data_IF_079434791000
#
_entry.id   IF_079434791000
#
_cell.length_a   1.000
_cell.length_b   1.000
_cell.length_c   1.000
_cell.angle_alpha   90.00
_cell.angle_beta   90.00
_cell.angle_gamma   90.00
#
_symmetry.space_group_name_H-M   'P 1'
#
loop_
_entity.id
_entity.type
_entity.pdbx_description
1 polymer ?
#
# COMPACT_ATOMS: atom_id res chain seq x y z
N UNK A 1 -19.02 -1.39 -30.04
CA UNK A 1 -18.62 -2.06 -29.04
C UNK A 1 -19.14 -2.20 -27.84
N UNK A 2 -19.05 -3.26 -26.86
CA UNK A 2 -19.53 -3.03 -25.77
C UNK A 2 -19.41 -2.20 -25.22
N UNK A 3 -20.07 -1.83 -24.06
CA UNK A 3 -19.69 -0.61 -23.29
C UNK A 3 -18.35 -1.16 -22.13
N UNK A 4 -18.07 -0.02 -21.69
CA UNK A 4 -16.94 -0.85 -20.14
C UNK A 4 -17.34 -0.89 -19.40
N UNK A 5 -17.04 -2.23 -18.46
CA UNK A 5 -17.47 -2.88 -17.11
C UNK A 5 -16.55 -2.34 -16.24
N UNK A 6 -16.65 -1.17 -15.17
CA UNK A 6 -16.27 -1.12 -14.44
C UNK A 6 -15.93 -1.89 -13.19
N UNK A 7 -16.43 -3.40 -12.98
CA UNK A 7 -15.78 -4.36 -12.12
C UNK A 7 -14.86 -5.15 -12.72
N UNK A 8 -14.03 -4.83 -13.96
CA UNK A 8 -12.68 -5.75 -14.79
C UNK A 8 -11.36 -4.62 -14.59
N UNK A 9 -10.46 -5.76 -13.88
CA UNK A 9 -9.38 -4.70 -14.05
C UNK A 9 -8.96 -4.96 -15.72
N UNK A 10 -9.31 -3.79 -16.26
CA UNK A 10 -8.39 -3.38 -17.64
C UNK A 10 -7.84 -1.97 -17.97
N UNK A 11 -6.87 -2.11 -18.70
CA UNK A 11 -5.93 -1.37 -18.74
C UNK A 11 -4.68 -1.46 -18.88
N UNK A 12 -4.07 -0.36 -19.36
CA UNK A 12 -2.25 -0.68 -19.21
C UNK A 12 -1.63 0.45 -18.15
N UNK A 13 -0.91 -0.27 -17.78
CA UNK A 13 -0.03 0.11 -16.35
C UNK A 13 1.60 0.94 -16.90
N UNK A 14 1.81 1.44 -16.71
CA UNK A 14 3.19 2.37 -16.82
C UNK A 14 4.00 2.77 -15.63
N UNK A 15 5.22 2.36 -15.57
CA UNK A 15 5.86 2.92 -13.85
C UNK A 15 6.73 4.38 -14.13
N UNK A 16 6.69 4.86 -15.44
CA UNK A 16 6.77 6.19 -15.98
C UNK A 16 6.66 6.93 -16.85
N UNK A 17 6.78 8.22 -17.55
CA UNK A 17 6.33 8.86 -18.83
C UNK A 17 6.99 7.92 -20.14
N UNK A 18 5.53 7.26 -20.62
CA UNK A 18 5.76 6.55 -22.03
C UNK A 18 6.53 4.96 -21.28
N UNK A 19 6.68 4.45 -20.34
CA UNK A 19 7.33 3.61 -19.58
C UNK A 19 6.32 2.28 -19.38
N UNK A 20 6.10 1.39 -20.19
CA UNK A 20 4.70 0.44 -20.12
C UNK A 20 5.37 -0.43 -18.72
N UNK A 21 4.63 -1.17 -18.20
CA UNK A 21 4.87 -1.97 -16.90
C UNK A 21 5.09 -3.37 -17.41
N UNK A 22 5.72 -3.68 -16.74
CA UNK A 22 5.19 -5.52 -17.00
C UNK A 22 3.92 -5.91 -16.89
N UNK A 23 3.78 -6.94 -17.64
CA UNK A 23 2.12 -7.72 -17.98
C UNK A 23 1.77 -8.33 -16.51
N UNK A 24 2.44 -8.36 -15.70
CA UNK A 24 2.30 -8.70 -14.29
C UNK A 24 1.41 -7.91 -13.73
N UNK A 25 1.74 -6.38 -13.78
CA UNK A 25 0.67 -5.02 -13.46
C UNK A 25 -0.36 -5.00 -13.87
N UNK A 26 -1.85 -5.13 -13.44
CA UNK A 26 -2.86 -4.39 -13.30
C UNK A 26 -3.52 -3.85 -12.96
N UNK A 27 -4.71 -2.96 -13.51
CA UNK A 27 -4.75 -1.90 -13.23
C UNK A 27 -5.68 -1.89 -11.69
N UNK A 28 -6.25 -1.45 -10.35
CA UNK A 28 -7.05 -1.46 -9.71
C UNK A 28 -8.37 -0.65 -10.29
N UNK A 29 -8.91 -1.58 -11.17
CA UNK A 29 -10.16 -1.49 -12.01
C UNK A 29 -10.37 -1.03 -13.24
N UNK A 30 -10.94 -0.51 -13.97
CA UNK A 30 -11.19 -0.19 -15.26
C UNK A 30 -10.22 1.10 -16.02
N UNK A 31 -9.38 0.96 -16.79
CA UNK A 31 -8.85 2.66 -16.98
C UNK A 31 -9.76 3.32 -17.91
N UNK A 32 -10.68 2.29 -18.87
CA UNK A 32 -11.90 3.23 -19.66
C UNK A 32 -12.58 4.42 -18.62
N UNK A 33 -12.29 4.15 -17.11
CA UNK A 33 -12.91 5.22 -16.30
C UNK A 33 -12.26 6.15 -15.54
N UNK A 34 -10.77 6.23 -15.77
CA UNK A 34 -9.96 7.47 -15.60
C UNK A 34 -8.45 6.72 -15.00
N UNK A 35 -7.65 7.57 -15.06
CA UNK A 35 -6.28 7.02 -14.37
C UNK A 35 -6.25 6.05 -12.80
N UNK A 36 -5.79 5.28 -12.87
CA UNK A 36 -6.15 4.67 -11.93
C UNK A 36 -4.50 4.16 -11.58
N UNK A 37 -4.16 3.62 -10.34
CA UNK A 37 -3.04 3.00 -9.50
C UNK A 37 -2.95 1.50 -10.13
N UNK A 38 -1.43 0.92 -10.51
CA UNK A 38 -1.34 -0.02 -11.19
C UNK A 38 -1.01 -1.20 -10.21
N UNK A 39 -1.06 -2.13 -9.29
CA UNK A 39 -0.94 -3.51 -8.52
C UNK A 39 -0.47 -4.77 -9.44
N UNK A 40 0.43 -5.43 -8.56
CA UNK A 40 0.84 -6.70 -9.45
C UNK A 40 -0.67 -7.66 -9.42
N UNK A 41 -0.72 -8.41 -10.50
CA UNK A 41 -2.38 -9.34 -10.37
C UNK A 41 -2.01 -10.21 -9.04
N UNK A 42 -2.99 -10.52 -8.83
CA UNK A 42 -3.54 -11.54 -7.56
C UNK A 42 -3.50 -10.26 -5.74
N UNK A 43 -2.57 -8.70 -5.98
CA UNK A 43 -2.28 -8.34 -4.69
C UNK A 43 -3.74 -7.09 -4.42
N UNK A 44 -3.64 -7.17 -3.29
CA UNK A 44 -4.57 -6.09 -2.28
C UNK A 44 -4.60 -4.62 -3.02
N UNK A 45 -5.37 -4.38 -3.76
CA UNK A 45 -5.18 -2.03 -3.84
C UNK A 45 -5.60 -1.65 -2.14
N UNK A 46 -4.95 -1.13 -2.42
CA UNK A 46 -4.73 -0.17 -0.80
C UNK A 46 -5.07 1.68 -1.01
N UNK A 47 -5.68 2.09 -0.20
CA UNK A 47 -5.00 3.49 -0.07
C UNK A 47 -4.41 4.21 -0.50
N UNK A 48 -3.92 4.98 -0.80
CA UNK A 48 -2.38 6.39 -1.34
C UNK A 48 -1.97 5.73 -2.25
N UNK A 49 -3.23 5.14 -3.27
CA UNK A 49 -2.01 4.27 -4.41
C UNK A 49 -1.03 2.85 -3.93
N UNK A 50 -1.04 2.73 -2.60
CA UNK A 50 -0.62 1.16 -2.22
C UNK A 50 -1.28 0.44 -2.67
N UNK A 51 0.19 -0.33 -3.01
CA UNK A 51 -0.33 -1.86 -3.23
C UNK A 51 0.31 -2.68 -1.79
N UNK A 52 -0.78 -4.20 -1.57
CA UNK A 52 -0.15 -5.61 -0.62
C UNK A 52 0.00 -6.84 -1.58
N UNK A 53 1.86 -6.87 -1.37
CA UNK A 53 2.02 -8.40 -1.47
C UNK A 53 1.41 -9.68 -0.62
N UNK A 54 0.83 -10.03 -0.55
CA UNK A 54 0.49 -10.97 0.40
C UNK A 54 1.79 -12.38 0.49
N UNK A 55 2.53 -12.78 -0.74
CA UNK A 55 3.66 -13.97 -0.71
C UNK A 55 4.75 -13.12 -0.10
N UNK A 56 5.10 -11.56 -0.15
CA UNK A 56 6.53 -11.43 0.42
C UNK A 56 6.06 -10.34 1.51
N UNK A 57 4.85 -9.75 1.80
CA UNK A 57 4.37 -9.46 3.19
C UNK A 57 4.66 -8.25 2.70
N UNK A 58 4.78 -7.53 1.73
CA UNK A 58 5.60 -5.68 1.18
C UNK A 58 4.15 -4.85 1.22
N UNK A 59 4.29 -3.90 1.10
CA UNK A 59 3.69 -2.79 0.81
C UNK A 59 4.56 -2.18 -0.14
N UNK A 60 3.95 -1.48 -1.57
CA UNK A 60 4.83 -1.07 -2.35
C UNK A 60 3.93 -0.20 -2.96
N UNK A 61 4.40 0.68 -4.24
CA UNK A 61 4.39 1.52 -5.08
C UNK A 61 5.18 1.07 -6.48
N UNK A 62 4.15 1.58 -7.52
CA UNK A 62 4.25 1.04 -8.58
C UNK A 62 4.38 2.63 -9.91
N UNK A 63 3.12 2.14 -10.49
CA UNK A 63 2.94 2.79 -11.07
C UNK A 63 0.84 3.09 -11.52
N UNK A 64 0.79 3.78 -12.50
CA UNK A 64 -0.67 4.68 -12.79
C UNK A 64 -0.93 4.15 -14.36
N UNK A 65 -2.11 4.13 -14.72
CA UNK A 65 -2.97 3.95 -16.14
C UNK A 65 -2.29 4.99 -16.75
N UNK A 66 -1.96 6.16 -16.52
CA UNK A 66 -1.74 7.35 -17.32
C UNK A 66 -0.33 6.88 -18.00
N UNK A 67 0.03 7.02 -19.58
CA UNK A 67 1.02 7.45 -20.25
C UNK A 67 1.95 8.51 -20.07
N UNK A 68 1.38 9.17 -19.85
CA UNK A 68 1.95 10.43 -19.81
C UNK A 68 3.34 10.89 -17.72
N UNK A 69 2.33 9.99 -17.07
CA UNK A 69 2.84 9.81 -16.05
C UNK A 69 2.42 10.86 -15.23
N UNK A 70 1.75 12.22 -15.40
CA UNK A 70 1.40 13.39 -15.27
C UNK A 70 -0.12 13.38 -14.20
N UNK A 71 -0.84 12.54 -14.01
CA UNK A 71 -1.79 12.45 -13.09
C UNK A 71 -1.49 11.55 -11.53
N UNK A 72 -2.32 12.75 -10.74
CA UNK A 72 -1.58 12.58 -9.83
C UNK A 72 -1.77 11.40 -8.91
N UNK A 73 -2.56 10.45 -9.74
CA UNK A 73 -2.53 8.94 -9.22
C UNK A 73 -1.24 8.10 -9.25
N UNK A 74 -0.62 8.62 -10.05
CA UNK A 74 0.94 7.80 -10.66
C UNK A 74 2.28 8.18 -9.43
N UNK A 75 2.43 7.77 -8.63
CA UNK A 75 2.69 7.35 -7.79
C UNK A 75 4.80 7.89 -8.15
N UNK A 76 5.26 9.42 -7.11
CA UNK A 76 6.40 9.59 -7.19
C UNK A 76 7.49 8.57 -6.53
N UNK A 77 8.25 8.27 -7.17
CA UNK A 77 9.12 6.97 -6.62
C UNK A 77 10.98 7.66 -7.04
N UNK A 78 10.73 9.36 -6.93
CA UNK A 78 12.01 9.51 -6.89
C UNK A 78 13.26 8.85 -5.77
N UNK A 79 14.00 8.80 -6.68
CA UNK A 79 15.50 8.46 -5.56
C UNK A 79 16.44 8.46 -6.43
N UNK A 80 16.81 10.29 -6.51
CA UNK A 80 17.53 10.89 -7.74
C UNK A 80 17.36 10.50 -9.00
N UNK A 81 18.43 10.39 -10.05
CA UNK A 81 18.05 10.35 -11.65
C UNK A 81 17.78 8.60 -12.16
N UNK A 82 17.39 7.87 -10.42
CA UNK A 82 17.58 6.42 -10.99
C UNK A 82 16.57 5.99 -11.25
N UNK A 83 15.97 5.49 -12.90
CA UNK A 83 14.55 4.51 -13.08
C UNK A 83 15.13 3.43 -12.00
N UNK A 84 13.18 3.21 -11.13
CA UNK A 84 13.14 2.21 -10.24
C UNK A 84 11.71 1.63 -10.66
N UNK A 85 11.54 0.54 -11.04
CA UNK A 85 10.34 -0.16 -11.59
C UNK A 85 9.09 0.12 -10.44
N UNK A 86 9.76 -0.56 -9.04
CA UNK A 86 8.72 -0.52 -8.18
C UNK A 86 9.48 0.02 -6.88
N UNK A 87 8.91 0.33 -5.53
CA UNK A 87 9.34 0.87 -4.38
C UNK A 87 8.51 0.34 -2.69
N UNK A 88 9.68 -0.21 -2.34
CA UNK A 88 8.94 -0.84 -0.97
C UNK A 88 8.42 0.02 -0.34
N UNK A 89 7.61 -0.01 0.61
CA UNK A 89 6.89 0.79 1.65
C UNK A 89 7.07 0.50 2.78
N UNK A 90 7.45 1.17 4.08
CA UNK A 90 7.38 1.22 5.29
C UNK A 90 6.92 2.22 6.15
N UNK A 91 5.74 1.73 7.09
CA UNK A 91 5.74 3.15 8.27
C UNK A 91 6.53 3.39 9.53
N UNK A 92 6.67 4.61 9.72
CA UNK A 92 7.68 5.08 10.59
C UNK A 92 7.24 5.25 11.78
N UNK A 93 6.54 4.88 12.54
CA UNK A 93 5.60 4.74 13.74
C UNK A 93 7.14 5.58 14.38
N UNK A 94 6.72 6.33 14.98
CA UNK A 94 7.52 7.04 16.84
C UNK A 94 8.64 7.70 16.27
N UNK A 95 8.91 7.98 14.61
CA UNK A 95 9.82 8.93 14.23
C UNK A 95 9.06 9.86 13.21
N UNK A 96 8.42 9.65 11.94
CA UNK A 96 7.49 10.91 11.96
C UNK A 96 5.82 10.52 11.56
N UNK A 97 5.69 9.29 11.63
CA UNK A 97 4.12 8.30 11.81
C UNK A 97 3.89 8.66 9.56
N UNK A 98 4.91 8.51 9.31
CA UNK A 98 4.42 8.47 7.17
C UNK A 98 5.15 7.44 6.91
N UNK A 99 4.13 6.80 5.84
CA UNK A 99 5.11 6.15 4.86
C UNK A 99 6.45 6.65 4.13
N UNK A 100 7.25 5.74 4.11
CA UNK A 100 8.52 6.00 3.67
C UNK A 100 8.72 5.05 2.39
N UNK A 101 9.29 5.64 1.07
CA UNK A 101 9.34 4.79 0.01
C UNK A 101 11.22 4.27 0.59
N UNK A 102 11.78 2.81 -0.15
CA UNK A 102 12.44 1.84 -0.50
C UNK A 102 12.52 1.83 -1.54
N UNK A 103 14.15 2.17 -2.19
CA UNK A 103 14.60 1.67 -3.36
C UNK A 103 14.49 0.55 -3.38
N UNK A 104 15.03 -0.44 -4.46
CA UNK A 104 14.88 -1.70 -4.82
C UNK A 104 16.42 -1.40 -5.38
N UNK A 105 17.47 -2.41 -5.35
CA UNK A 105 18.85 -2.31 -5.53
C UNK A 105 18.81 -3.15 -7.12
N UNK A 106 18.01 -4.09 -6.90
CA UNK A 106 18.06 -5.32 -8.19
C UNK A 106 17.07 -4.27 -8.87
N UNK A 107 15.96 -3.31 -9.33
CA UNK A 107 15.19 -2.81 -10.24
C UNK A 107 14.49 -4.05 -11.12
N UNK A 108 13.99 -4.84 -10.75
CA UNK A 108 13.28 -6.26 -11.22
C UNK A 108 12.10 -5.47 -11.61
N UNK A 109 11.66 -5.50 -12.84
CA UNK A 109 10.48 -5.16 -13.26
C UNK A 109 9.23 -5.64 -12.73
N UNK A 110 9.24 -7.35 -12.11
CA UNK A 110 8.34 -7.63 -11.31
C UNK A 110 8.40 -7.16 -9.79
N UNK A 111 7.87 -7.35 -8.91
CA UNK A 111 7.77 -7.71 -7.19
C UNK A 111 8.68 -9.14 -7.32
N UNK A 112 9.53 -8.84 -6.64
CA UNK A 112 10.87 -9.89 -5.87
C UNK A 112 10.69 -9.89 -4.21
N UNK A 113 11.05 -10.49 -3.83
CA UNK A 113 11.82 -10.73 -2.65
C UNK A 113 12.07 -8.80 -2.16
N UNK A 114 11.39 -8.08 -1.41
CA UNK A 114 12.15 -6.87 -1.20
C UNK A 114 13.63 -6.55 -0.33
N UNK A 115 14.31 -5.34 -0.86
CA UNK A 115 15.77 -5.14 0.02
C UNK A 115 14.67 -4.73 1.31
N UNK A 116 15.96 -5.13 2.38
CA UNK A 116 15.76 -4.67 3.70
C UNK A 116 15.26 -2.98 3.57
N UNK A 117 13.75 -2.53 4.28
CA UNK A 117 13.68 -0.90 4.15
C UNK A 117 13.30 -0.88 5.71
N UNK A 118 13.90 0.42 6.08
CA UNK A 118 13.66 0.54 7.29
C UNK A 118 14.51 2.48 7.62
N UNK A 119 13.80 2.96 8.91
CA UNK A 119 13.14 4.14 8.98
C UNK A 119 14.65 4.55 9.25
N UNK A 120 15.06 6.06 8.28
CA UNK A 120 15.91 6.94 8.62
C UNK A 120 15.46 8.10 9.17
N UNK A 121 16.62 8.66 10.20
CA UNK A 121 15.94 10.20 10.76
C UNK A 121 15.16 11.55 9.73
N UNK A 122 14.57 12.02 10.61
CA UNK A 122 14.09 12.53 9.77
C UNK A 122 14.92 13.78 8.84
N UNK A 123 16.13 14.25 9.36
CA UNK A 123 16.72 14.94 8.23
C UNK A 123 17.64 14.12 7.40
N UNK A 124 17.40 13.29 6.96
CA UNK A 124 18.06 12.60 5.50
C UNK A 124 16.86 12.03 4.91
N UNK A 125 15.98 12.33 5.09
CA UNK A 125 14.08 12.02 4.35
C UNK A 125 14.10 12.38 2.97
N UNK A 126 14.49 12.29 1.56
CA UNK A 126 13.94 12.36 0.61
C UNK A 126 12.90 12.09 0.18
N UNK A 127 12.56 11.00 0.76
CA UNK A 127 11.84 9.38 0.55
C UNK A 127 10.51 9.20 1.15
N UNK A 128 9.91 9.93 1.41
CA UNK A 128 8.96 9.98 2.10
C UNK A 128 7.52 9.91 0.74
N UNK A 129 6.86 8.82 1.12
CA UNK A 129 5.81 8.79 0.07
C UNK A 129 4.53 9.16 0.17
N UNK A 130 4.15 9.36 1.07
CA UNK A 130 2.53 9.91 1.35
C UNK A 130 2.43 9.99 3.06
N UNK A 131 1.58 10.60 3.73
CA UNK A 131 1.34 10.27 4.94
C UNK A 131 -0.13 9.78 4.92
N UNK A 132 -0.49 8.62 6.01
CA UNK A 132 -1.60 8.23 6.35
C UNK A 132 -1.13 7.04 7.10
N UNK A 133 -2.70 6.72 7.76
CA UNK A 133 -2.61 5.56 9.19
C UNK A 133 -1.50 4.78 8.76
N UNK A 134 -0.81 4.07 10.20
CA UNK A 134 -0.21 2.25 10.00
C UNK A 134 -0.67 1.64 9.50
N UNK A 135 -1.96 1.72 9.12
CA UNK A 135 -2.95 0.65 8.41
C UNK A 135 -3.50 0.88 7.84
N UNK A 136 -2.87 0.82 5.77
CA UNK A 136 -4.18 1.27 5.21
C UNK A 136 -4.89 0.66 4.67
N UNK A 137 -6.30 1.56 4.56
CA UNK A 137 -7.67 1.18 3.77
C UNK A 137 -7.41 0.09 2.90
N UNK A 138 -8.09 -1.56 2.94
CA UNK A 138 -8.69 -1.91 1.52
C UNK A 138 -9.15 -1.30 0.88
N UNK A 139 -9.06 -1.24 -0.76
CA UNK A 139 -10.23 -0.94 -1.17
C UNK A 139 -10.97 -2.24 -2.18
N UNK A 140 -9.82 -3.00 -3.20
CA UNK A 140 -9.58 -4.21 -3.90
C UNK A 140 -8.73 -5.42 -4.02
N UNK A 141 -9.14 -6.83 -3.83
CA UNK A 141 -8.19 -7.72 -4.18
C UNK A 141 -8.14 -7.80 -5.91
N UNK A 142 -7.00 -7.62 -6.63
CA UNK A 142 -7.48 -8.10 -8.34
C UNK A 142 -7.44 -9.39 -8.71
N UNK A 143 -7.82 -9.54 -9.51
CA UNK A 143 -7.75 -10.82 -10.00
C UNK A 143 -6.39 -11.03 -10.91
N UNK A 144 -6.04 -12.53 -11.27
CA UNK A 144 -4.82 -13.14 -11.59
C UNK A 144 -4.56 -12.32 -12.88
N UNK A 145 -5.33 -11.49 -13.78
CA UNK A 145 -5.16 -10.85 -15.25
C UNK A 145 -5.75 -10.22 -15.31
N UNK A 146 -5.36 -9.30 -16.21
CA UNK A 146 -6.63 -7.88 -16.85
C UNK A 146 -7.56 -8.93 -17.95
N UNK A 147 -8.65 -7.96 -17.76
CA UNK A 147 -9.79 -8.48 -18.27
C UNK A 147 -10.52 -9.59 -17.55
N UNK A 148 -10.57 -9.87 -16.34
CA UNK A 148 -11.57 -10.23 -15.35
C UNK A 148 -11.82 -9.66 -14.25
N UNK A 149 -13.03 -9.82 -12.98
CA UNK A 149 -13.37 -9.23 -12.18
C UNK A 149 -12.46 -9.04 -10.95
N UNK A 150 -12.95 -7.91 -10.51
CA UNK A 150 -12.13 -7.05 -9.65
C UNK A 150 -12.73 -7.60 -8.18
N UNK A 151 -12.11 -7.79 -6.75
CA UNK A 151 -12.99 -8.38 -5.31
C UNK A 151 -13.06 -6.62 -4.16
N UNK A 152 -14.06 -5.99 -5.15
CA UNK A 152 -14.50 -4.39 -4.37
C UNK A 152 -14.65 -4.91 -2.84
N UNK A 153 -14.05 -3.76 -1.71
CA UNK A 153 -14.14 -4.60 -0.26
C UNK A 153 -15.07 -3.47 -0.06
N UNK A 154 -15.88 -3.68 1.25
CA UNK A 154 -17.52 -2.74 1.44
C UNK A 154 -16.64 -0.72 0.98
N UNK A 155 -17.89 -0.13 0.79
CA UNK A 155 -17.85 1.18 0.65
C UNK A 155 -17.09 1.70 -0.34
N UNK A 156 -16.27 1.00 -1.46
CA UNK A 156 -15.23 1.14 -2.58
C UNK A 156 -15.90 0.54 -4.32
N UNK A 157 -16.98 0.07 -3.85
CA UNK A 157 -17.62 -0.32 -4.94
C UNK A 157 -18.01 0.62 -5.82
N UNK A 158 -17.46 0.28 -7.03
CA UNK A 158 -17.62 1.79 -8.29
C UNK A 158 -19.45 2.12 -8.42
N UNK A 159 -19.73 3.03 -8.77
CA UNK A 159 -21.01 3.77 -8.87
C UNK A 159 -21.29 4.07 -10.00
N UNK A 160 -21.84 3.25 -11.29
CA UNK A 160 -21.85 3.76 -12.14
C UNK A 160 -23.13 4.68 -12.28
N UNK A 161 -22.90 5.76 -12.59
CA UNK A 161 -23.81 6.75 -13.10
C UNK A 161 -24.36 6.84 -14.46
N UNK A 162 -25.17 5.63 -15.05
CA UNK A 162 -25.93 5.92 -16.35
C UNK A 162 -26.79 6.67 -16.05
N UNK A 163 -25.95 7.93 -17.35
CA UNK A 163 -26.35 9.14 -18.28
C UNK A 163 -27.56 7.96 -19.11
N UNK A 164 -28.34 8.39 -18.74
CA UNK A 164 -29.45 7.76 -19.88
C UNK A 164 -29.39 8.94 -20.99
N UNK A 165 -28.99 8.65 -22.25
CA UNK A 165 -29.33 9.44 -23.04
C UNK A 165 -30.63 9.62 -23.42
N UNK A 166 -31.16 10.64 -22.90
CA UNK A 166 -32.69 11.13 -23.29
C UNK A 166 -32.83 11.29 -24.83
N UNK A 167 -33.30 10.69 -25.77
CA UNK A 167 -33.46 10.78 -27.18
C UNK A 167 -34.74 11.86 -27.60
N UNK A 168 -34.02 12.90 -27.90
CA UNK A 168 -34.86 14.01 -28.47
C UNK A 168 -33.60 15.04 -29.20
N UNK A 169 -34.20 15.66 -31.10
CA UNK A 169 -32.77 15.87 -31.58
C UNK A 169 -32.58 17.48 -31.71
N UNK A 170 -31.34 17.85 -32.50
CA UNK A 170 -30.46 18.92 -32.48
C UNK A 170 -29.67 20.00 -31.64
N UNK A 171 -28.23 19.67 -32.29
CA UNK A 171 -26.83 20.40 -31.88
C UNK A 171 -27.15 21.70 -31.70
N UNK A 172 -26.84 22.60 -31.56
CA UNK A 172 -25.38 22.44 -31.02
C UNK A 172 -24.76 23.73 -29.74
N UNK A 173 -23.16 22.84 -29.43
CA UNK A 173 -22.32 23.72 -29.18
C UNK A 173 -21.88 23.61 -27.21
N UNK A 174 -20.90 23.18 -26.89
CA UNK A 174 -19.75 23.28 -26.04
C UNK A 174 -19.81 23.28 -24.81
N UNK A 175 -18.98 21.79 -24.06
CA UNK A 175 -18.45 22.38 -22.97
C UNK A 175 -18.04 20.38 -22.64
N UNK A 176 -16.74 20.19 -22.77
CA UNK A 176 -15.88 19.14 -22.25
C UNK A 176 -16.04 19.31 -20.42
N UNK A 177 -17.24 18.66 -19.68
CA UNK A 177 -16.73 18.22 -17.96
C UNK A 177 -16.52 17.53 -17.85
N UNK A 178 -15.05 17.26 -17.51
CA UNK A 178 -14.52 16.54 -16.71
C UNK A 178 -15.32 15.32 -15.47
N UNK A 179 -15.65 14.09 -16.16
CA UNK A 179 -16.26 13.24 -14.66
C UNK A 179 -15.35 12.91 -13.56
N UNK A 180 -15.87 13.46 -12.32
CA UNK A 180 -14.45 13.23 -10.96
C UNK A 180 -15.47 12.03 -10.38
N UNK A 181 -14.39 11.12 -10.18
CA UNK A 181 -15.26 9.95 -9.47
C UNK A 181 -15.10 10.21 -7.89
N UNK A 182 -16.03 10.82 -7.15
CA UNK A 182 -16.29 10.96 -5.90
C UNK A 182 -16.45 9.71 -5.03
N UNK A 183 -15.70 9.46 -3.75
CA UNK A 183 -15.89 8.63 -2.78
C UNK A 183 -17.16 9.08 -1.90
N UNK A 184 -18.36 8.68 -1.88
CA UNK A 184 -19.02 9.24 -0.74
C UNK A 184 -18.34 8.18 0.62
N UNK A 185 -18.56 9.12 1.71
CA UNK A 185 -18.41 8.15 3.31
C UNK A 185 -19.42 8.71 3.50
N UNK A 186 -20.30 7.73 4.08
CA UNK A 186 -21.31 8.52 5.20
C UNK A 186 -21.16 8.80 6.10
N UNK A 187 -21.44 9.84 6.59
CA UNK A 187 -21.27 10.57 8.20
C UNK A 187 -22.60 10.02 8.92
N UNK A 188 -22.74 9.22 9.60
CA UNK A 188 -23.98 8.97 10.17
C UNK A 188 -23.77 9.01 11.77
N UNK A 189 -24.21 10.67 11.78
CA UNK A 189 -24.71 11.39 13.78
C UNK A 189 -25.45 10.37 14.39
N UNK A 190 -25.63 9.98 15.36
CA UNK A 190 -26.65 9.74 15.90
C UNK A 190 -26.76 10.71 17.58
N UNK A 191 -27.27 11.69 17.96
CA UNK A 191 -27.72 11.93 19.02
C UNK A 191 -28.84 11.83 19.35
N UNK A 192 -29.68 11.66 20.53
CA UNK A 192 -29.35 11.69 21.91
C UNK A 192 -30.98 11.32 22.67
N UNK A 193 -30.43 11.06 24.10
CA UNK A 193 -30.76 11.04 25.31
C UNK A 193 -32.39 10.42 25.49
N UNK A 194 -32.58 10.41 26.78
CA UNK A 194 -31.93 10.02 28.08
C UNK A 194 -32.96 8.78 29.00
N UNK A 195 -32.36 8.58 30.06
CA UNK A 195 -32.59 8.24 31.80
C UNK A 195 -33.58 6.72 32.07
N UNK A 196 -33.86 6.27 32.92
CA UNK A 196 -32.54 6.79 34.50
C UNK A 196 -31.99 5.89 35.64
N UNK A 197 -31.91 5.86 36.29
CA UNK A 197 -31.24 5.77 37.55
C UNK A 197 -31.59 4.36 38.24
N UNK A 198 -30.94 3.75 39.23
CA UNK A 198 -30.08 3.59 40.05
C UNK A 198 -29.22 2.46 40.41
N UNK A 199 -28.03 1.95 41.07
CA UNK A 199 -27.75 2.06 42.22
C UNK A 199 -26.36 2.05 42.66
N UNK A 200 -25.20 2.46 43.62
CA UNK A 200 -24.32 1.98 44.36
C UNK A 200 -23.27 1.18 44.09
N UNK A 201 -21.43 1.09 44.47
CA UNK A 201 -21.33 1.77 45.62
C UNK A 201 -19.79 1.27 45.24
N UNK A 202 -18.74 2.18 45.66
CA UNK A 202 -17.80 2.18 46.44
C UNK A 202 -16.55 2.84 45.71
N UNK A 203 -15.85 4.23 46.37
CA UNK A 203 -14.78 4.56 46.03
C UNK A 203 -13.47 3.82 46.53
N UNK A 204 -12.26 4.09 45.36
CA UNK A 204 -10.98 3.40 46.27
C UNK A 204 -10.30 3.88 45.33
N UNK A 205 -9.34 5.27 45.63
CA UNK A 205 -7.78 6.50 45.15
C UNK A 205 -7.32 4.98 44.95
N UNK A 206 -6.13 4.88 44.32
CA UNK A 206 -5.47 4.36 43.76
C UNK A 206 -4.36 4.45 42.66
N UNK A 207 -3.30 4.79 42.68
CA UNK A 207 -2.04 5.80 42.19
C UNK A 207 -1.59 3.88 42.19
N UNK A 208 -1.02 4.05 40.64
CA UNK A 208 -0.60 2.46 40.00
C UNK A 208 0.17 2.08 39.19
N UNK A 209 1.16 2.53 38.62
CA UNK A 209 1.95 2.13 37.66
C UNK A 209 2.24 0.40 37.32
N UNK A 210 1.52 -0.21 36.46
CA UNK A 210 1.45 -1.62 35.93
C UNK A 210 1.95 -2.04 34.87
N UNK A 211 3.26 -1.67 34.39
CA UNK A 211 4.36 -2.39 32.63
C UNK A 211 4.14 -3.63 33.06
N UNK A 212 3.15 -4.33 32.35
CA UNK A 212 3.10 -5.74 32.07
C UNK A 212 4.64 -6.73 32.03
N UNK A 213 4.43 -7.56 33.07
CA UNK A 213 5.87 -8.23 33.66
C UNK A 213 5.71 -9.63 32.77
N UNK A 214 5.38 -9.57 31.06
CA UNK A 214 5.45 -10.58 30.50
C UNK A 214 6.71 -10.77 29.67
N UNK A 215 6.97 -9.77 29.13
CA UNK A 215 8.47 -9.80 28.55
C UNK A 215 9.47 -10.04 28.44
N UNK A 216 10.01 -10.41 29.45
CA UNK A 216 11.79 -10.11 30.27
C UNK A 216 12.69 -11.75 31.06
N UNK A 217 11.83 -12.50 29.97
CA UNK A 217 12.97 -14.22 29.80
C UNK A 217 13.17 -14.60 28.31
N UNK A 218 14.51 -14.52 27.85
CA UNK A 218 14.80 -15.12 26.53
C UNK A 218 15.85 -14.61 25.68
N UNK A 219 17.24 -13.88 26.78
CA UNK A 219 18.33 -14.50 25.97
C UNK A 219 19.37 -14.38 27.04
N UNK A 220 19.82 -16.23 27.11
CA UNK A 220 20.86 -16.59 27.87
C UNK A 220 21.03 -17.85 27.70
N UNK A 221 20.85 -18.12 26.38
CA UNK A 221 22.14 -19.49 26.12
C UNK A 221 22.32 -19.30 24.83
N UNK A 222 23.65 -19.00 24.11
CA UNK A 222 24.00 -18.72 23.22
C UNK A 222 25.67 -18.69 22.85
N UNK A 223 25.86 -17.91 23.58
CA UNK A 223 27.79 -17.07 23.15
C UNK A 223 28.52 -18.37 23.91
N UNK A 224 28.39 -19.40 24.39
CA UNK A 224 29.14 -20.27 24.81
C UNK A 224 29.24 -21.41 23.84
N UNK A 225 28.44 -21.79 23.15
CA UNK A 225 28.66 -22.75 22.16
C UNK A 225 29.64 -22.05 20.42
N UNK A 226 29.44 -20.81 20.62
CA UNK A 226 30.13 -20.10 18.96
C UNK A 226 31.45 -19.98 19.36
N UNK A 227 31.89 -19.44 20.37
CA UNK A 227 33.22 -19.37 20.85
C UNK A 227 34.38 -20.55 21.02
N UNK A 228 33.23 -21.58 21.42
CA UNK A 228 34.02 -23.31 21.42
C UNK A 228 33.92 -23.61 20.35
N UNK A 229 33.29 -23.28 18.99
CA UNK A 229 33.48 -24.05 17.53
C UNK A 229 34.67 -23.41 16.98
N UNK A 230 34.65 -21.95 17.16
CA UNK A 230 36.05 -21.45 16.79
C UNK A 230 37.02 -21.79 17.20
N UNK A 231 37.30 -22.06 18.64
CA UNK A 231 38.88 -22.47 19.02
C UNK A 231 39.28 -23.19 18.43
N UNK A 232 37.88 -24.37 18.21
CA UNK A 232 38.38 -25.93 17.85
C UNK A 232 38.88 -26.16 16.14
N UNK A 233 38.18 -24.67 15.24
CA UNK A 233 38.61 -24.77 13.86
C UNK A 233 39.84 -23.97 13.94
N UNK A 234 40.06 -23.04 14.56
CA UNK A 234 41.35 -22.39 14.58
C UNK A 234 42.65 -23.21 15.01
N UNK A 235 42.59 -23.88 16.04
CA UNK A 235 43.06 -25.18 16.14
C UNK A 235 43.70 -26.09 15.01
N UNK A 236 42.26 -26.89 14.73
CA UNK A 236 42.36 -27.52 13.56
C UNK A 236 43.54 -26.94 12.16
N UNK A 237 43.25 -25.56 11.84
CA UNK A 237 43.92 -24.97 10.98
C UNK A 237 45.17 -24.64 11.09
N UNK A 238 45.74 -24.45 12.49
CA UNK A 238 47.12 -24.15 12.42
C UNK A 238 47.95 -25.93 12.79
N UNK A 239 46.71 -27.22 13.23
CA UNK A 239 47.91 -28.21 13.11
C UNK A 239 47.78 -29.02 11.67
N UNK A 240 47.00 -28.17 10.47
CA UNK A 240 47.12 -28.61 9.42
C UNK A 240 48.48 -27.84 8.62
N UNK A 241 48.81 -26.64 9.22
CA UNK A 241 50.05 -26.20 8.50
C UNK A 241 51.42 -26.18 8.97
N UNK A 242 51.30 -26.89 9.86
CA UNK A 242 52.21 -27.60 10.38
C UNK A 242 52.85 -28.98 10.00
#
# INVERSE_FOLDING_TARGET
MSQPNPFIANGTCYTGKGAQADSAFIPCGNAAFGHLTCCSRGDMCLADRACYNGQFGTTYLIGCTDPEYSDGKCPEKQFGECYIPWVGLVYCNGTSNEWVACSQAAKNPTITKPDPCWCLPKAKRTAVAFKDSSVLENIASLPTATGLSILWQTGHVPVVTVLTAGSNPASPSGSTTSQTLTSAVPSGSTSLAPGPTAQGIDDVEGEGSGMSAGAKAGLGIGLALVATVILILAFLFLRRRR
#
